data_IF_528810366532
#
_entry.id   IF_528810366532
#
_cell.length_a   1.000
_cell.length_b   1.000
_cell.length_c   1.000
_cell.angle_alpha   90.00
_cell.angle_beta   90.00
_cell.angle_gamma   90.00
#
_symmetry.space_group_name_H-M   'P 1'
#
loop_
_entity.id
_entity.type
_entity.pdbx_description
1 polymer ?
#
# COMPACT_ATOMS: atom_id res chain seq x y z
N UNK A 1 -11.66 -43.77 -26.27
CA UNK A 1 -11.75 -42.38 -25.80
C UNK A 1 -11.99 -42.26 -24.00
N UNK A 2 -10.41 -42.16 -23.66
CA UNK A 2 -9.87 -41.54 -22.62
C UNK A 2 -8.75 -40.94 -21.98
N UNK A 3 -8.04 -40.13 -23.13
CA UNK A 3 -6.86 -39.78 -22.88
C UNK A 3 -7.21 -38.49 -23.10
N UNK A 4 -7.89 -37.82 -23.89
CA UNK A 4 -8.68 -36.51 -23.82
C UNK A 4 -8.92 -35.64 -22.85
N UNK A 5 -9.63 -36.35 -21.58
CA UNK A 5 -9.94 -35.79 -20.13
C UNK A 5 -9.02 -35.60 -19.27
N UNK A 6 -8.12 -36.38 -19.47
CA UNK A 6 -6.72 -36.49 -18.80
C UNK A 6 -5.89 -34.85 -18.47
N UNK A 7 -5.98 -34.38 -19.83
CA UNK A 7 -5.14 -32.89 -20.10
C UNK A 7 -5.73 -31.74 -19.60
N UNK A 8 -7.24 -31.93 -20.05
CA UNK A 8 -7.92 -30.60 -19.54
C UNK A 8 -7.85 -30.28 -17.73
N UNK A 9 -7.77 -31.55 -17.04
CA UNK A 9 -7.86 -31.89 -15.68
C UNK A 9 -6.33 -31.28 -15.05
N UNK A 10 -5.02 -31.39 -15.77
CA UNK A 10 -3.82 -31.01 -15.43
C UNK A 10 -3.42 -29.19 -15.62
N UNK A 11 -4.42 -29.02 -17.06
CA UNK A 11 -4.46 -27.61 -17.39
C UNK A 11 -4.89 -26.80 -16.10
N UNK A 12 -6.57 -27.34 -15.35
CA UNK A 12 -6.89 -26.28 -13.91
C UNK A 12 -5.89 -26.36 -13.31
N UNK A 13 -5.33 -27.55 -12.76
CA UNK A 13 -4.02 -26.83 -11.39
C UNK A 13 -2.93 -26.24 -11.79
N UNK A 14 -2.24 -26.06 -13.23
CA UNK A 14 -1.50 -25.20 -13.81
C UNK A 14 -1.75 -23.93 -13.88
N UNK A 15 -2.86 -23.25 -14.48
CA UNK A 15 -3.77 -22.30 -15.03
C UNK A 15 -3.89 -21.16 -13.87
N UNK A 16 -3.91 -21.40 -12.29
CA UNK A 16 -3.87 -20.31 -12.01
C UNK A 16 -2.30 -19.82 -11.60
N UNK A 17 -1.44 -20.36 -12.19
CA UNK A 17 0.39 -19.69 -12.37
C UNK A 17 0.82 -18.82 -13.46
N UNK A 18 0.15 -20.29 -14.51
CA UNK A 18 0.40 -18.98 -16.01
C UNK A 18 -0.66 -17.93 -16.36
N UNK A 19 -1.29 -17.71 -15.61
CA UNK A 19 -1.93 -16.11 -15.70
C UNK A 19 -1.37 -14.70 -15.27
N UNK A 20 -0.24 -14.78 -14.68
CA UNK A 20 0.30 -13.95 -14.23
C UNK A 20 1.53 -12.69 -15.02
N UNK A 21 1.18 -12.61 -16.23
CA UNK A 21 1.30 -11.74 -16.94
C UNK A 21 0.93 -10.23 -17.17
N UNK A 22 0.26 -9.78 -16.29
CA UNK A 22 -0.16 -8.69 -15.31
C UNK A 22 0.47 -8.01 -14.08
N UNK A 23 1.38 -9.02 -13.15
CA UNK A 23 2.03 -8.08 -12.33
C UNK A 23 3.55 -7.68 -13.10
N UNK A 24 3.77 -6.68 -14.29
CA UNK A 24 4.09 -5.83 -14.90
C UNK A 24 4.36 -4.62 -13.99
N UNK A 25 5.34 -4.50 -12.94
CA UNK A 25 5.88 -3.83 -11.67
C UNK A 25 4.49 -2.77 -11.71
N UNK A 26 3.74 -2.88 -10.63
CA UNK A 26 3.07 -1.74 -9.75
C UNK A 26 4.14 -1.82 -8.54
N UNK A 27 5.37 -1.26 -8.86
CA UNK A 27 6.54 -0.59 -7.93
C UNK A 27 7.31 0.35 -8.61
N UNK A 28 6.32 1.16 -9.33
CA UNK A 28 6.63 2.48 -9.75
C UNK A 28 5.28 3.49 -8.86
N UNK A 29 6.06 4.09 -7.98
CA UNK A 29 5.27 5.17 -7.89
C UNK A 29 3.52 5.32 -7.45
N UNK A 30 3.70 4.61 -6.34
CA UNK A 30 2.50 4.75 -5.71
C UNK A 30 1.82 6.22 -5.70
N UNK A 31 0.85 6.68 -6.14
CA UNK A 31 0.75 7.85 -6.53
C UNK A 31 0.34 8.59 -5.00
N UNK A 32 -1.04 9.46 -4.93
CA UNK A 32 -1.53 10.27 -4.11
C UNK A 32 -1.44 9.18 -2.62
N UNK A 33 -1.97 10.38 -1.43
CA UNK A 33 -1.92 9.47 0.06
C UNK A 33 -2.91 8.80 -0.18
N UNK A 34 -4.09 9.11 -0.86
CA UNK A 34 -5.07 8.32 -1.26
C UNK A 34 -5.03 7.21 -2.13
N UNK A 35 -4.34 6.63 -3.10
CA UNK A 35 -4.12 5.55 -3.56
C UNK A 35 -3.26 4.67 -2.65
N UNK A 36 -2.71 5.16 -1.45
CA UNK A 36 -2.10 4.86 -0.55
C UNK A 36 -3.16 3.73 0.29
N UNK A 37 -4.07 5.16 0.74
CA UNK A 37 -5.01 4.67 1.66
C UNK A 37 -6.30 3.82 0.65
N UNK A 38 -6.29 3.38 -0.59
CA UNK A 38 -7.36 2.95 -1.01
C UNK A 38 -6.85 1.74 -1.45
N UNK A 39 -5.23 1.22 -1.59
CA UNK A 39 -4.93 -0.02 -1.53
C UNK A 39 -4.72 -0.40 -0.23
N UNK A 40 -4.75 -0.29 0.86
CA UNK A 40 -4.65 -0.22 2.32
C UNK A 40 -6.29 -1.00 2.59
N UNK A 41 -7.15 -0.25 2.28
CA UNK A 41 -8.95 -0.68 2.01
C UNK A 41 -9.17 -1.72 1.31
N UNK A 42 -8.32 -1.78 0.18
CA UNK A 42 -8.45 -2.85 -0.72
C UNK A 42 -7.78 -4.01 -0.21
N UNK A 43 -6.65 -4.61 0.64
CA UNK A 43 -5.79 -5.36 1.93
C UNK A 43 -6.88 -5.59 2.84
N UNK A 44 -7.44 -4.73 3.61
CA UNK A 44 -8.78 -5.53 4.42
C UNK A 44 -9.77 -6.30 4.27
N UNK A 45 -10.01 -5.48 2.94
CA UNK A 45 -11.20 -6.82 2.08
C UNK A 45 -10.27 -7.93 2.09
N UNK A 46 -9.50 -8.27 1.29
CA UNK A 46 -8.91 -9.46 1.13
C UNK A 46 -9.08 -10.34 2.44
N UNK A 47 -8.08 -9.84 3.56
CA UNK A 47 -8.42 -10.29 4.80
C UNK A 47 -9.75 -10.71 5.30
N UNK A 48 -11.01 -9.82 4.91
CA UNK A 48 -12.13 -10.13 5.23
C UNK A 48 -12.75 -11.67 4.00
N UNK A 49 -12.56 -11.40 2.86
CA UNK A 49 -12.66 -12.70 2.19
C UNK A 49 -12.33 -14.20 2.33
N UNK A 50 -10.69 -13.57 3.31
CA UNK A 50 -10.24 -14.69 3.98
C UNK A 50 -10.69 -15.61 3.90
N UNK A 51 -11.33 -14.72 5.58
CA UNK A 51 -12.05 -15.16 6.67
C UNK A 51 -13.17 -16.05 6.51
N UNK A 52 -14.47 -15.82 4.87
CA UNK A 52 -15.23 -16.72 3.82
C UNK A 52 -14.62 -17.71 3.57
N UNK A 53 -13.35 -17.90 3.08
CA UNK A 53 -12.68 -18.85 2.89
C UNK A 53 -12.43 -19.58 3.77
N UNK A 54 -11.88 -19.32 4.65
CA UNK A 54 -11.87 -20.35 6.12
C UNK A 54 -13.06 -20.83 6.60
N UNK A 55 -13.82 -19.96 6.66
CA UNK A 55 -15.12 -20.62 6.74
C UNK A 55 -15.87 -21.37 5.98
N UNK A 56 -16.18 -21.56 4.81
CA UNK A 56 -16.33 -22.90 3.42
C UNK A 56 -15.42 -23.82 4.00
N UNK A 57 -14.33 -23.84 4.39
CA UNK A 57 -13.52 -25.09 4.57
C UNK A 57 -12.38 -25.19 3.23
N UNK A 58 -12.17 -23.86 2.65
CA UNK A 58 -11.73 -23.80 1.39
C UNK A 58 -10.22 -23.41 1.73
N UNK A 59 -9.99 -22.96 3.07
CA UNK A 59 -8.35 -22.82 3.51
C UNK A 59 -8.29 -23.40 5.04
N UNK A 60 -6.88 -24.07 5.27
CA UNK A 60 -6.80 -24.48 6.59
C UNK A 60 -6.64 -23.20 7.71
N UNK A 61 -6.57 -23.85 8.34
CA UNK A 61 -6.10 -22.47 9.80
C UNK A 61 -4.98 -22.23 9.88
N UNK A 62 -3.79 -23.26 9.37
CA UNK A 62 -2.29 -22.38 9.37
C UNK A 62 -2.21 -21.98 7.93
N UNK A 63 -3.00 -21.68 7.22
CA UNK A 63 -3.15 -21.31 5.62
C UNK A 63 -3.87 -19.93 5.96
N UNK A 64 -4.99 -19.81 6.50
CA UNK A 64 -5.43 -18.41 6.62
C UNK A 64 -4.70 -17.68 7.58
N UNK A 65 -3.52 -18.23 8.77
CA UNK A 65 -3.15 -17.48 9.74
C UNK A 65 -1.34 -16.61 8.83
N UNK A 66 -0.94 -17.59 7.88
CA UNK A 66 0.41 -17.04 6.95
C UNK A 66 -0.43 -16.48 6.12
N UNK A 67 -1.50 -16.18 5.13
CA UNK A 67 -1.69 -15.23 4.08
C UNK A 67 -2.36 -13.93 4.95
N UNK A 68 -3.16 -13.78 6.24
CA UNK A 68 -3.43 -13.00 7.18
C UNK A 68 -2.16 -12.22 7.66
N UNK A 69 -1.30 -12.81 7.73
CA UNK A 69 -0.35 -12.04 8.61
C UNK A 69 0.40 -11.14 7.14
N UNK A 70 0.94 -11.98 5.93
CA UNK A 70 1.36 -11.11 5.39
C UNK A 70 0.48 -10.22 4.52
N UNK A 71 -0.74 -9.92 4.31
CA UNK A 71 -1.85 -9.03 4.28
C UNK A 71 -1.44 -7.66 5.42
N UNK A 72 -1.50 -7.99 6.56
CA UNK A 72 -1.16 -7.35 7.74
C UNK A 72 -0.01 -6.45 7.75
N UNK A 73 1.12 -7.02 7.50
CA UNK A 73 2.41 -6.52 6.98
C UNK A 73 2.41 -6.04 5.88
N UNK A 74 1.81 -6.04 4.96
CA UNK A 74 1.45 -5.28 3.62
C UNK A 74 0.52 -3.43 3.77
N UNK A 75 -0.17 -4.16 4.77
CA UNK A 75 -1.13 -2.93 5.13
C UNK A 75 -0.50 -2.11 6.17
N UNK A 76 0.33 -2.36 6.78
CA UNK A 76 1.33 -2.19 7.71
C UNK A 76 2.10 -0.92 7.21
N UNK A 77 2.97 -1.43 5.89
CA UNK A 77 3.90 -0.80 4.95
C UNK A 77 3.26 0.47 4.40
N UNK A 78 2.02 -0.13 3.85
CA UNK A 78 1.25 1.20 3.39
C UNK A 78 0.94 2.74 3.95
N UNK A 79 0.66 1.71 5.31
CA UNK A 79 0.17 3.32 6.50
C UNK A 79 1.25 3.79 6.74
N UNK A 80 2.56 3.54 6.62
CA UNK A 80 4.17 3.84 7.19
C UNK A 80 4.31 5.28 5.59
N UNK A 81 3.92 4.67 4.74
CA UNK A 81 4.22 5.68 3.33
C UNK A 81 3.37 6.18 3.84
N UNK A 82 2.12 6.30 3.96
CA UNK A 82 0.93 7.30 4.01
C UNK A 82 1.41 8.54 5.05
N UNK A 83 2.32 8.03 6.21
CA UNK A 83 2.51 8.69 7.43
C UNK A 83 3.61 9.51 7.14
N UNK A 84 4.41 8.89 6.09
CA UNK A 84 5.40 9.97 6.11
C UNK A 84 4.93 10.88 5.45
N UNK A 85 5.57 12.17 5.78
CA UNK A 85 4.91 13.50 5.68
C UNK A 85 5.85 13.50 3.69
N UNK A 86 5.46 13.82 3.05
CA UNK A 86 6.01 14.13 1.61
C UNK A 86 6.49 15.66 2.10
N UNK A 87 7.96 15.58 1.98
CA UNK A 87 8.85 16.36 2.61
C UNK A 87 8.42 17.67 1.49
N UNK A 88 8.10 18.54 2.27
CA UNK A 88 6.61 19.32 1.80
C UNK A 88 7.92 20.50 1.02
N UNK A 89 7.82 21.01 0.01
CA UNK A 89 8.59 22.54 -0.34
C UNK A 89 8.25 23.47 0.15
N UNK A 90 7.19 23.54 0.91
CA UNK A 90 6.11 24.52 1.61
C UNK A 90 6.88 24.64 3.02
N UNK A 91 8.02 23.60 3.24
CA UNK A 91 8.50 23.76 4.87
C UNK A 91 9.80 24.76 4.87
N UNK A 92 10.33 24.44 3.75
CA UNK A 92 11.44 25.25 3.52
C UNK A 92 11.02 26.69 2.98
N UNK A 93 10.05 27.04 1.94
CA UNK A 93 9.49 27.96 1.88
C UNK A 93 8.70 29.15 3.19
N UNK A 94 8.16 28.29 4.49
CA UNK A 94 7.36 28.79 5.56
C UNK A 94 8.64 28.68 6.77
N UNK A 95 10.05 28.19 6.83
CA UNK A 95 10.98 28.35 7.32
C UNK A 95 11.80 29.52 6.68
N UNK A 96 11.87 29.93 5.69
CA UNK A 96 12.36 31.20 4.82
C UNK A 96 11.68 32.34 5.25
N UNK A 97 10.13 31.95 4.96
CA UNK A 97 9.46 33.38 5.53
C UNK A 97 8.89 33.50 7.01
N UNK A 98 9.37 32.68 7.77
CA UNK A 98 9.55 32.87 9.36
C UNK A 98 11.25 33.68 9.66
N UNK A 99 12.24 33.22 8.45
CA UNK A 99 13.55 33.98 8.99
C UNK A 99 13.29 35.69 9.01
N UNK A 100 12.31 35.83 7.54
CA UNK A 100 12.44 37.08 7.03
C UNK A 100 11.78 38.09 7.50
N UNK A 101 10.41 37.72 8.56
CA UNK A 101 9.56 38.51 9.67
C UNK A 101 10.52 37.97 10.77
N UNK A 102 11.25 37.48 10.93
CA UNK A 102 12.17 37.68 12.36
C UNK A 102 13.25 38.69 12.20
N UNK A 103 13.94 38.65 10.88
CA UNK A 103 14.81 39.87 10.40
C UNK A 103 14.41 41.38 10.20
N UNK A 104 13.26 41.05 9.33
CA UNK A 104 11.97 42.63 9.65
C UNK A 104 12.01 43.29 11.20
N UNK A 105 11.63 42.14 12.30
CA UNK A 105 11.26 42.71 13.37
C UNK A 105 12.29 43.17 14.27
N UNK A 106 13.92 42.48 13.82
CA UNK A 106 14.91 43.06 14.78
C UNK A 106 15.23 44.42 13.96
N UNK A 107 15.22 44.46 12.76
CA UNK A 107 15.24 46.04 12.11
C UNK A 107 14.51 47.13 12.51
N UNK A 108 13.02 46.82 12.44
CA UNK A 108 12.18 47.43 13.08
C UNK A 108 12.33 47.84 14.69
N UNK A 109 12.83 47.41 15.42
CA UNK A 109 13.22 47.61 16.90
C UNK A 109 14.75 48.03 16.61
N UNK A 110 15.87 48.07 15.75
CA UNK A 110 16.64 48.74 15.83
C UNK A 110 16.85 50.51 15.59
N UNK A 111 15.09 50.43 14.64
CA UNK A 111 15.06 51.43 14.07
C UNK A 111 14.42 52.97 15.07
N UNK A 112 14.16 52.41 16.63
CA UNK A 112 13.28 52.89 17.57
C UNK A 112 14.43 53.35 18.74
N UNK A 113 15.43 52.77 18.64
CA UNK A 113 16.31 53.91 19.43
C UNK A 113 17.33 54.93 19.03
#
# INVERSE_FOLDING_TARGET
MGTTVALLSIAIIVYPFLGSKKYKLIFGKLGTRDDLRAERLRIYSKIHDLEADLASGDLTDSEFLLIRDQLRVSAARLLKQESVPRRSHDSDELEEEIARQREQSRQASEDRD
#
